data_IF_749019455531
#
_entry.id   IF_749019455531
#
_cell.length_a   1.000
_cell.length_b   1.000
_cell.length_c   1.000
_cell.angle_alpha   90.00
_cell.angle_beta   90.00
_cell.angle_gamma   90.00
#
_symmetry.space_group_name_H-M   'P 1'
#
loop_
_entity.id
_entity.type
_entity.pdbx_description
1 polymer ?
#
# COMPACT_ATOMS: atom_id res chain seq x y z
N UNK A 1 12.11 -35.76 15.65
CA UNK A 1 12.60 -34.91 16.15
C UNK A 1 13.10 -34.23 15.06
N UNK A 2 13.03 -32.86 14.97
CA UNK A 2 13.01 -31.46 13.89
C UNK A 2 14.31 -31.61 14.02
N UNK A 3 14.84 -31.51 12.40
CA UNK A 3 16.06 -31.70 12.05
C UNK A 3 17.00 -30.24 12.86
N UNK A 4 17.64 -29.84 13.44
CA UNK A 4 18.22 -28.68 13.93
C UNK A 4 19.47 -28.39 12.43
N UNK A 5 18.26 -27.47 12.14
CA UNK A 5 19.27 -26.43 11.07
C UNK A 5 20.67 -25.69 11.72
N UNK A 6 21.07 -26.22 11.11
CA UNK A 6 22.43 -25.67 12.12
C UNK A 6 22.62 -24.67 11.26
N UNK A 7 22.96 -23.59 12.26
CA UNK A 7 23.04 -21.85 11.66
C UNK A 7 24.13 -21.53 10.95
N UNK A 8 25.12 -22.01 10.96
CA UNK A 8 26.14 -21.91 9.25
C UNK A 8 25.57 -22.16 8.51
N UNK A 9 24.30 -23.12 7.82
CA UNK A 9 23.46 -23.11 6.93
C UNK A 9 22.59 -21.91 5.96
N UNK A 10 22.25 -21.40 7.54
CA UNK A 10 21.47 -20.01 6.93
C UNK A 10 22.22 -19.02 6.74
N UNK A 11 23.20 -18.94 6.98
CA UNK A 11 24.69 -17.53 6.40
C UNK A 11 24.67 -17.67 4.90
N UNK A 12 24.42 -18.75 4.23
CA UNK A 12 24.53 -18.70 2.74
C UNK A 12 23.20 -18.39 1.93
N UNK A 13 21.81 -18.48 2.42
CA UNK A 13 21.49 -18.62 1.98
C UNK A 13 20.87 -17.46 1.21
N UNK A 14 20.56 -16.74 0.32
CA UNK A 14 20.03 -15.65 -0.24
C UNK A 14 18.75 -14.67 -0.06
N UNK A 15 18.57 -13.75 0.24
CA UNK A 15 17.55 -12.82 0.81
C UNK A 15 16.55 -13.28 0.49
N UNK A 16 16.07 -13.79 -1.00
CA UNK A 16 15.30 -14.35 -1.61
C UNK A 16 14.84 -16.01 -1.12
N UNK A 17 15.92 -16.73 -0.52
CA UNK A 17 15.84 -17.54 -0.23
C UNK A 17 14.71 -17.69 1.21
N UNK A 18 15.59 -16.77 2.13
CA UNK A 18 15.46 -16.50 3.62
C UNK A 18 14.10 -15.89 3.49
N UNK A 19 13.10 -15.39 2.77
CA UNK A 19 11.71 -15.21 2.75
C UNK A 19 11.23 -15.87 2.49
N UNK A 20 11.59 -16.95 1.19
CA UNK A 20 10.60 -18.55 1.01
C UNK A 20 10.54 -19.20 2.32
N UNK A 21 11.52 -19.64 2.98
CA UNK A 21 11.59 -20.28 3.89
C UNK A 21 10.80 -19.65 4.69
N UNK A 22 10.88 -17.93 5.38
CA UNK A 22 9.99 -17.49 6.23
C UNK A 22 8.31 -17.31 5.88
N UNK A 23 7.95 -17.77 4.69
CA UNK A 23 6.12 -17.78 4.31
C UNK A 23 6.23 -19.53 3.71
N UNK A 24 7.13 -20.46 3.68
CA UNK A 24 6.75 -21.68 3.32
C UNK A 24 5.26 -22.24 4.17
N UNK A 25 5.39 -22.04 5.61
CA UNK A 25 4.53 -22.97 6.86
C UNK A 25 3.19 -21.63 7.21
N UNK A 26 3.40 -20.65 6.92
CA UNK A 26 2.84 -19.25 7.33
C UNK A 26 1.51 -19.31 6.87
N UNK A 27 0.39 -19.91 7.88
CA UNK A 27 -1.14 -19.92 7.21
C UNK A 27 -1.62 -18.42 6.80
N UNK A 28 -1.18 -17.31 6.82
CA UNK A 28 -1.69 -16.35 6.63
C UNK A 28 -1.63 -15.90 5.54
N UNK A 29 -2.52 -14.52 5.25
CA UNK A 29 -2.25 -13.32 3.96
C UNK A 29 -1.25 -13.55 3.26
N UNK A 30 -0.30 -13.33 4.09
CA UNK A 30 1.04 -12.87 3.31
C UNK A 30 1.92 -14.01 3.18
N UNK A 31 1.57 -14.98 3.55
CA UNK A 31 1.81 -16.39 3.46
C UNK A 31 1.63 -17.17 2.05
N UNK A 32 -0.02 -17.20 1.75
CA UNK A 32 -0.62 -17.42 0.47
C UNK A 32 0.28 -16.62 -0.51
N UNK A 33 -0.07 -15.22 -0.23
CA UNK A 33 0.43 -14.41 -1.39
C UNK A 33 1.92 -14.43 -1.62
N UNK A 34 2.82 -14.70 -0.84
CA UNK A 34 4.08 -14.88 -1.30
C UNK A 34 4.70 -16.49 -1.86
N UNK A 35 3.87 -17.28 -1.17
CA UNK A 35 4.11 -18.65 -1.86
C UNK A 35 3.36 -18.70 -3.74
N UNK A 36 2.23 -17.76 -3.83
CA UNK A 36 1.83 -17.83 -5.11
C UNK A 36 2.32 -16.56 -6.07
N UNK A 37 3.10 -15.79 -5.30
CA UNK A 37 4.56 -15.14 -5.85
C UNK A 37 5.48 -15.88 -6.40
N UNK A 38 5.73 -16.82 -5.22
CA UNK A 38 6.98 -17.70 -5.98
C UNK A 38 6.90 -18.31 -6.85
N UNK A 39 5.39 -18.92 -6.92
CA UNK A 39 5.11 -20.27 -7.81
C UNK A 39 5.50 -21.37 -6.95
N UNK A 40 5.00 -21.16 -5.77
CA UNK A 40 4.79 -22.57 -5.25
C UNK A 40 3.65 -22.37 -4.10
N UNK A 41 2.62 -22.15 -4.95
CA UNK A 41 1.13 -22.55 -3.70
C UNK A 41 1.00 -23.63 -3.14
N UNK A 42 1.08 -23.51 -1.69
CA UNK A 42 0.73 -24.79 -1.05
C UNK A 42 -0.44 -25.72 -0.63
N UNK A 43 -0.45 -26.58 -0.95
CA UNK A 43 -2.06 -27.62 -1.10
C UNK A 43 -3.07 -26.52 0.13
N UNK A 44 -4.08 -26.57 -0.61
CA UNK A 44 -4.97 -25.77 0.54
C UNK A 44 -4.74 -24.54 0.49
N UNK A 45 -4.05 -24.08 -0.05
CA UNK A 45 -4.30 -22.20 -0.06
C UNK A 45 -5.18 -21.59 -0.40
N UNK A 46 -5.71 -22.30 -1.35
CA UNK A 46 -7.51 -21.39 -2.04
C UNK A 46 -8.46 -21.61 -1.06
N UNK A 47 -8.75 -22.79 0.09
CA UNK A 47 -9.53 -23.16 0.90
C UNK A 47 -9.06 -22.30 2.03
N UNK A 48 -7.84 -21.76 2.46
CA UNK A 48 -7.18 -20.76 3.42
C UNK A 48 -7.70 -19.68 2.92
N UNK A 49 -7.48 -19.05 2.08
CA UNK A 49 -8.28 -18.24 1.55
C UNK A 49 -9.52 -17.37 1.60
N UNK A 50 -10.46 -19.21 1.16
CA UNK A 50 -11.59 -19.13 1.16
C UNK A 50 -12.10 -18.26 2.58
N UNK A 51 -11.95 -19.61 3.23
CA UNK A 51 -11.82 -19.52 5.03
C UNK A 51 -12.07 -18.32 5.49
N UNK A 52 -10.66 -17.74 5.28
CA UNK A 52 -10.02 -16.22 5.45
C UNK A 52 -10.83 -15.03 5.29
N UNK A 53 -11.57 -15.09 4.28
CA UNK A 53 -12.76 -14.12 3.55
C UNK A 53 -13.81 -14.12 4.45
N UNK A 54 -14.53 -15.62 4.44
CA UNK A 54 -15.34 -16.03 5.26
C UNK A 54 -15.33 -15.30 6.69
N UNK A 55 -14.53 -15.83 7.60
CA UNK A 55 -14.35 -14.95 9.03
C UNK A 55 -14.06 -13.71 8.96
N UNK A 56 -13.31 -13.06 8.26
CA UNK A 56 -13.56 -12.17 8.06
C UNK A 56 -14.78 -11.24 8.12
N UNK A 57 -15.84 -11.84 6.92
CA UNK A 57 -17.30 -11.18 6.42
C UNK A 57 -17.98 -11.64 8.15
N UNK A 58 -17.20 -12.34 9.09
CA UNK A 58 -18.37 -12.99 9.87
C UNK A 58 -17.95 -12.12 11.43
N UNK A 59 -16.68 -11.76 11.11
CA UNK A 59 -15.86 -10.30 12.26
C UNK A 59 -16.91 -8.78 11.82
N UNK A 60 -17.54 -8.55 10.76
CA UNK A 60 -17.92 -7.43 10.36
C UNK A 60 -19.35 -7.10 11.27
N UNK A 61 -19.18 -5.74 11.71
CA UNK A 61 -20.45 -5.25 12.18
C UNK A 61 -21.73 -5.25 11.42
N UNK A 62 -23.19 -5.30 11.89
CA UNK A 62 -23.88 -4.89 11.22
C UNK A 62 -24.10 -3.95 9.92
N UNK A 63 -23.52 -2.60 10.24
CA UNK A 63 -23.16 -1.40 9.49
C UNK A 63 -22.23 -1.98 8.25
N UNK A 64 -21.02 -2.94 8.30
CA UNK A 64 -20.07 -3.30 7.43
C UNK A 64 -18.83 -2.67 8.20
N UNK A 65 -18.75 -2.00 9.08
CA UNK A 65 -17.43 -1.90 9.70
C UNK A 65 -16.37 -3.29 10.32
N UNK A 66 -15.26 -3.20 10.54
CA UNK A 66 -14.59 -4.12 11.56
C UNK A 66 -13.89 -3.04 12.45
N UNK A 67 -14.43 -3.62 13.44
CA UNK A 67 -14.35 -2.89 14.70
C UNK A 67 -14.27 -1.51 15.01
N UNK A 68 -15.57 -1.34 14.17
CA UNK A 68 -15.75 0.61 14.11
C UNK A 68 -14.88 1.46 13.87
N UNK A 69 -13.53 0.97 13.01
CA UNK A 69 -12.48 1.87 12.90
C UNK A 69 -12.21 2.22 11.24
N UNK A 70 -12.39 3.11 11.43
CA UNK A 70 -11.89 3.31 9.20
C UNK A 70 -10.33 2.73 8.78
N UNK A 71 -9.54 2.63 9.29
CA UNK A 71 -8.49 2.10 8.98
C UNK A 71 -8.36 0.60 8.78
N UNK A 72 -8.92 0.27 9.84
CA UNK A 72 -8.88 -1.48 10.34
C UNK A 72 -10.17 -1.69 9.24
N UNK A 73 -11.06 -1.41 8.75
CA UNK A 73 -11.97 -1.82 7.84
C UNK A 73 -11.69 -1.56 6.28
N UNK A 74 -11.04 -0.45 6.23
CA UNK A 74 -10.80 -0.19 4.85
C UNK A 74 -9.20 -1.39 4.41
N UNK A 75 -8.97 -1.63 5.34
CA UNK A 75 -7.37 -2.39 5.39
C UNK A 75 -8.13 -3.84 5.31
N UNK A 76 -9.23 -4.30 5.90
CA UNK A 76 -10.21 -5.51 5.69
C UNK A 76 -10.80 -5.78 4.13
N UNK A 77 -11.17 -4.63 3.53
CA UNK A 77 -11.15 -4.29 1.92
C UNK A 77 -10.41 -5.02 1.16
N UNK A 78 -9.29 -4.51 1.22
CA UNK A 78 -7.73 -5.11 0.88
C UNK A 78 -7.82 -6.16 0.81
N UNK A 79 -7.67 -7.02 2.29
CA UNK A 79 -7.05 -8.33 2.81
C UNK A 79 -8.52 -9.34 1.79
N UNK A 80 -9.22 -8.92 1.66
CA UNK A 80 -10.37 -9.56 1.00
C UNK A 80 -10.18 -9.88 -0.60
N UNK A 81 -9.83 -8.19 -1.15
CA UNK A 81 -9.12 -8.27 -2.57
C UNK A 81 -8.28 -9.02 -2.91
N UNK A 82 -7.01 -9.04 -2.16
CA UNK A 82 -5.67 -9.43 -2.31
C UNK A 82 -6.06 -10.95 -2.62
N UNK A 83 -7.09 -11.89 -0.96
CA UNK A 83 -7.44 -12.93 -1.28
C UNK A 83 -8.08 -13.69 -2.72
N UNK A 84 -8.66 -12.89 -3.34
CA UNK A 84 -9.55 -13.07 -4.90
C UNK A 84 -10.79 -13.01 -4.53
N UNK A 85 -11.15 -12.25 -3.52
CA UNK A 85 -12.71 -11.82 -3.19
C UNK A 85 -13.52 -11.56 -4.54
N UNK A 86 -14.64 -11.79 -5.06
CA UNK A 86 -15.24 -11.45 -6.08
C UNK A 86 -15.60 -10.33 -5.54
N UNK A 87 -15.92 -8.91 -6.37
CA UNK A 87 -16.70 -7.65 -6.23
C UNK A 87 -18.28 -8.19 -5.70
N UNK A 88 -18.69 -8.76 -5.78
CA UNK A 88 -19.95 -9.30 -5.72
C UNK A 88 -20.21 -10.34 -4.40
N UNK A 89 -19.52 -10.71 -4.15
CA UNK A 89 -19.03 -11.50 -2.69
C UNK A 89 -19.77 -10.39 -1.38
N UNK A 90 -20.75 -11.02 -0.59
CA UNK A 90 -21.43 -10.49 0.12
C UNK A 90 -20.66 -9.56 1.55
N UNK A 91 -19.61 -10.20 1.79
CA UNK A 91 -18.26 -9.93 2.84
C UNK A 91 -17.72 -8.52 2.35
N UNK A 92 -17.54 -8.44 1.16
CA UNK A 92 -16.33 -7.13 0.47
C UNK A 92 -17.70 -6.18 0.03
N UNK A 93 -18.76 -6.23 -0.49
CA UNK A 93 -19.59 -5.45 -0.78
C UNK A 93 -20.25 -5.04 0.36
N UNK A 94 -20.47 -5.39 1.53
CA UNK A 94 -20.60 -4.46 2.81
C UNK A 94 -19.50 -3.65 3.30
N UNK A 95 -18.49 -4.22 3.36
CA UNK A 95 -16.83 -3.22 3.56
C UNK A 95 -16.79 -2.34 2.53
N UNK A 96 -17.11 -2.56 1.36
CA UNK A 96 -16.84 -1.72 0.30
C UNK A 96 -18.01 -0.19 0.19
N UNK A 97 -19.24 -1.01 0.65
CA UNK A 97 -20.46 0.05 1.04
C UNK A 97 -20.14 1.14 2.42
N UNK A 98 -19.53 0.93 3.15
CA UNK A 98 -19.11 0.98 4.46
C UNK A 98 -18.15 2.32 4.00
N UNK A 99 -16.66 1.54 3.73
CA UNK A 99 -15.73 2.67 2.98
C UNK A 99 -16.02 3.97 2.38
N UNK A 100 -17.11 3.60 1.34
CA UNK A 100 -17.22 4.74 0.52
C UNK A 100 -18.44 5.69 0.67
N UNK A 101 -19.68 5.01 1.91
CA UNK A 101 -20.41 6.17 2.31
C UNK A 101 -19.22 7.06 3.47
N UNK A 102 -17.71 6.68 3.67
CA UNK A 102 -16.69 7.46 4.47
C UNK A 102 -16.67 9.36 3.54
N UNK A 103 -17.29 9.36 2.32
CA UNK A 103 -17.04 10.15 1.13
C UNK A 103 -17.95 11.14 1.53
N UNK A 104 -18.00 12.51 1.39
CA UNK A 104 -19.02 13.73 1.96
C UNK A 104 -19.52 13.42 3.62
N UNK A 105 -18.60 12.77 4.40
CA UNK A 105 -18.81 13.11 5.86
C UNK A 105 -17.87 13.88 5.83
N UNK A 106 -18.24 14.82 7.27
CA UNK A 106 -17.16 15.77 7.91
C UNK A 106 -16.27 14.89 8.24
N UNK A 107 -15.04 15.89 8.51
CA UNK A 107 -13.54 14.84 8.88
C UNK A 107 -12.22 14.37 7.34
N UNK A 108 -12.94 15.11 6.13
CA UNK A 108 -12.08 14.50 4.76
C UNK A 108 -11.09 15.86 5.09
N UNK A 109 -9.87 14.74 4.71
CA UNK A 109 -8.56 16.05 4.17
C UNK A 109 -9.49 17.27 3.11
N UNK A 110 -8.94 18.40 3.46
CA UNK A 110 -9.25 19.40 2.41
C UNK A 110 -10.24 20.05 3.01
N UNK A 111 -11.27 19.26 4.15
CA UNK A 111 -12.70 20.31 4.92
C UNK A 111 -11.97 21.32 5.50
N UNK A 112 -12.83 22.75 5.25
CA UNK A 112 -12.23 23.69 6.05
C UNK A 112 -11.53 24.51 5.26
N UNK A 113 -11.44 26.02 5.23
CA UNK A 113 -10.72 26.92 4.45
C UNK A 113 -10.21 28.08 5.28
N UNK A 114 -9.43 27.90 5.46
CA UNK A 114 -7.86 29.30 6.27
C UNK A 114 -7.32 29.78 5.24
N UNK A 115 -6.68 30.86 5.63
CA UNK A 115 -5.64 31.89 4.85
C UNK A 115 -4.54 31.12 4.28
N UNK A 116 -3.89 30.24 4.99
CA UNK A 116 -3.01 29.37 4.50
C UNK A 116 -3.34 28.60 3.39
N UNK A 117 -4.23 27.51 4.18
CA UNK A 117 -4.70 26.24 3.13
C UNK A 117 -5.35 27.05 2.26
N UNK A 118 -5.88 28.04 1.82
CA UNK A 118 -6.44 28.54 0.60
C UNK A 118 -5.25 28.82 -0.53
N UNK A 119 -4.62 29.69 -0.02
CA UNK A 119 -3.46 29.63 -0.75
C UNK A 119 -2.71 28.80 -1.35
N UNK A 120 -2.48 27.68 -0.71
CA UNK A 120 -2.29 26.75 -1.15
C UNK A 120 -2.91 25.56 -1.66
N UNK A 121 -3.94 26.23 -1.82
CA UNK A 121 -5.10 25.33 -2.61
C UNK A 121 -5.42 23.76 -2.34
N UNK A 122 -5.54 24.12 -0.75
CA UNK A 122 -5.46 22.89 0.40
C UNK A 122 -6.82 22.62 1.18
N UNK A 123 -7.72 23.40 0.55
CA UNK A 123 -9.41 23.54 1.19
C UNK A 123 -9.85 23.13 0.14
N UNK A 124 -11.15 22.46 0.78
CA UNK A 124 -12.41 22.20 0.09
C UNK A 124 -12.78 22.55 -1.38
N UNK A 125 -13.10 24.29 -1.82
CA UNK A 125 -12.39 25.17 -2.69
C UNK A 125 -12.15 24.41 -3.86
N UNK A 126 -10.79 23.56 -4.03
CA UNK A 126 -9.72 23.06 -4.89
C UNK A 126 -9.53 21.03 -4.58
N UNK A 127 -9.86 21.03 -3.38
CA UNK A 127 -9.75 19.32 -3.06
C UNK A 127 -10.76 18.54 -2.83
N UNK A 128 -11.41 17.77 -3.50
CA UNK A 128 -12.69 17.23 -3.05
C UNK A 128 -12.61 15.70 -3.10
N UNK A 129 -13.85 14.73 -2.60
CA UNK A 129 -14.06 13.25 -3.15
C UNK A 129 -13.16 12.49 -2.00
N UNK A 130 -11.95 12.87 -1.37
CA UNK A 130 -11.93 12.62 0.22
C UNK A 130 -12.53 12.07 1.10
N UNK A 131 -12.11 10.98 1.46
CA UNK A 131 -12.76 9.82 2.52
C UNK A 131 -12.47 10.46 3.95
N UNK A 132 -13.64 10.67 4.67
CA UNK A 132 -13.53 10.94 5.75
C UNK A 132 -13.22 10.12 7.01
N UNK A 133 -11.94 9.44 7.16
CA UNK A 133 -11.99 8.64 8.41
C UNK A 133 -12.35 8.35 9.64
N UNK A 134 -12.61 9.44 10.19
CA UNK A 134 -13.60 9.81 11.83
C UNK A 134 -13.63 11.21 11.36
N UNK A 135 -14.74 11.62 12.28
CA UNK A 135 -15.42 12.72 12.42
C UNK A 135 -14.23 13.71 12.85
N UNK A 136 -14.73 15.64 12.98
CA UNK A 136 -13.36 16.33 12.62
C UNK A 136 -13.18 16.25 13.87
N UNK A 137 -14.18 16.44 15.25
CA UNK A 137 -13.62 16.66 16.54
C UNK A 137 -12.76 15.33 16.92
N UNK A 138 -12.92 14.33 16.33
CA UNK A 138 -12.21 12.71 16.67
C UNK A 138 -11.03 13.06 16.55
N UNK A 139 -9.66 12.90 17.39
CA UNK A 139 -8.49 12.59 16.94
C UNK A 139 -8.26 11.64 15.73
N UNK A 140 -7.72 11.10 15.19
CA UNK A 140 -7.45 9.92 14.14
C UNK A 140 -5.98 10.19 14.30
N UNK A 141 -4.85 10.82 14.64
CA UNK A 141 -3.33 10.55 14.66
C UNK A 141 -3.05 10.43 15.80
N UNK A 142 -1.82 9.13 16.33
CA UNK A 142 -1.04 8.23 15.44
C UNK A 142 -2.20 7.38 14.45
N UNK A 143 -1.82 6.86 13.25
CA UNK A 143 -2.06 6.15 12.52
C UNK A 143 -1.24 5.07 12.03
N UNK A 144 -0.62 4.33 12.26
CA UNK A 144 0.18 2.87 11.18
C UNK A 144 -0.89 2.33 10.13
N UNK A 145 -0.40 2.22 9.18
CA UNK A 145 -0.58 1.72 7.92
C UNK A 145 -0.23 0.38 7.55
N UNK A 146 -0.75 -0.56 7.63
CA UNK A 146 -0.63 -2.16 7.28
C UNK A 146 0.84 -2.24 6.65
N UNK A 147 1.82 -1.43 5.87
CA UNK A 147 3.16 -1.77 5.78
C UNK A 147 3.95 -1.00 6.90
N UNK A 148 3.49 -0.87 8.18
CA UNK A 148 4.05 -0.26 9.32
C UNK A 148 3.86 1.06 9.23
N UNK A 149 3.92 2.24 7.75
CA UNK A 149 3.79 3.57 8.21
C UNK A 149 3.22 4.14 8.68
N UNK A 150 3.59 5.13 9.97
CA UNK A 150 3.13 6.05 10.81
C UNK A 150 3.08 7.27 10.75
N UNK A 151 2.17 7.41 10.72
CA UNK A 151 2.00 8.86 10.58
C UNK A 151 0.86 10.00 11.45
N UNK A 152 1.84 10.56 12.31
CA UNK A 152 1.81 11.48 13.75
C UNK A 152 0.95 12.44 13.66
N UNK A 153 1.14 13.39 12.56
CA UNK A 153 -0.18 14.27 12.08
C UNK A 153 -0.90 13.74 11.51
N UNK A 154 -2.19 15.41 12.17
CA UNK A 154 -3.98 14.93 11.66
C UNK A 154 -4.17 14.49 10.37
N UNK A 155 -3.46 15.67 10.00
CA UNK A 155 -3.81 16.16 8.87
C UNK A 155 -3.15 15.26 7.88
N UNK A 156 -1.87 14.56 7.94
CA UNK A 156 -1.29 13.32 6.97
C UNK A 156 -1.83 12.11 7.48
N UNK A 157 -2.45 11.88 8.54
CA UNK A 157 -3.02 10.87 8.51
C UNK A 157 -4.59 10.09 8.14
N UNK A 158 -4.92 11.70 8.37
CA UNK A 158 -6.17 11.98 7.24
C UNK A 158 -6.55 11.54 5.67
N UNK A 159 -5.22 12.20 5.23
CA UNK A 159 -4.81 12.15 3.78
C UNK A 159 -4.32 10.43 3.43
N UNK A 160 -3.62 10.43 4.22
CA UNK A 160 -3.07 8.96 3.83
C UNK A 160 -4.07 7.62 4.06
N UNK A 161 -5.04 7.90 4.74
CA UNK A 161 -6.04 7.37 5.63
C UNK A 161 -7.16 7.32 4.04
N UNK A 162 -7.37 8.43 3.86
CA UNK A 162 -7.85 8.70 2.39
C UNK A 162 -7.81 7.93 0.88
N UNK A 163 -6.15 7.87 0.94
CA UNK A 163 -5.60 7.23 0.14
C UNK A 163 -5.77 5.91 0.00
N UNK A 164 -5.72 5.36 1.27
CA UNK A 164 -5.85 3.72 1.69
C UNK A 164 -7.43 3.46 0.81
N UNK A 165 -8.19 3.74 1.28
CA UNK A 165 -9.67 3.78 0.91
C UNK A 165 -9.67 3.99 -0.86
N UNK A 166 -9.14 4.90 -0.93
CA UNK A 166 -9.32 5.30 -2.58
C UNK A 166 -8.89 4.10 -3.49
N UNK A 167 -8.05 3.17 -2.91
CA UNK A 167 -7.33 2.39 -3.37
C UNK A 167 -7.96 1.24 -3.35
N UNK A 168 -8.94 0.61 -2.22
CA UNK A 168 -9.80 -0.28 -2.16
C UNK A 168 -10.88 0.15 -3.27
N UNK A 169 -11.68 1.50 -3.20
CA UNK A 169 -12.92 1.90 -4.37
C UNK A 169 -12.02 1.60 -5.55
N UNK A 170 -10.66 1.95 -6.10
CA UNK A 170 -10.68 1.41 -7.81
C UNK A 170 -10.47 0.14 -7.89
N UNK A 171 -9.68 -0.81 -6.58
CA UNK A 171 -9.25 -2.04 -6.85
C UNK A 171 -10.63 -3.01 -6.67
N UNK A 172 -11.28 -2.30 -6.58
CA UNK A 172 -13.34 -2.64 -6.72
C UNK A 172 -13.93 -2.78 -7.70
N UNK A 173 -13.48 -1.87 -8.66
CA UNK A 173 -14.24 -1.22 -10.00
C UNK A 173 -14.77 -0.14 -9.43
N UNK A 174 -14.91 0.67 -8.63
CA UNK A 174 -15.85 1.63 -8.65
C UNK A 174 -15.03 3.25 -8.83
N UNK A 175 -14.22 2.97 -10.42
CA UNK A 175 -13.55 4.00 -10.86
C UNK A 175 -14.81 5.24 -11.16
N UNK A 176 -16.25 4.90 -11.78
CA UNK A 176 -16.94 5.55 -12.39
C UNK A 176 -17.86 6.36 -11.03
N UNK A 177 -17.67 6.10 -10.00
CA UNK A 177 -18.57 6.81 -9.08
C UNK A 177 -17.93 8.27 -9.34
N UNK A 178 -18.83 9.10 -9.30
CA UNK A 178 -18.80 10.73 -9.06
C UNK A 178 -17.65 11.32 -8.19
N UNK A 179 -17.99 10.94 -6.62
CA UNK A 179 -16.88 11.11 -5.94
C UNK A 179 -15.49 10.55 -5.91
N UNK A 180 -15.04 9.45 -6.21
CA UNK A 180 -14.11 8.67 -6.72
C UNK A 180 -13.19 9.40 -7.86
N UNK A 181 -14.09 9.83 -8.59
CA UNK A 181 -13.16 10.42 -10.01
C UNK A 181 -12.70 11.74 -9.31
N UNK A 182 -13.55 12.49 -8.37
CA UNK A 182 -13.07 14.00 -7.95
C UNK A 182 -12.25 13.63 -6.73
N UNK A 183 -11.78 12.71 -6.44
CA UNK A 183 -11.18 12.41 -5.51
C UNK A 183 -9.64 11.88 -6.29
N UNK A 184 -9.17 11.11 -7.58
CA UNK A 184 -8.73 11.11 -8.24
C UNK A 184 -7.82 12.29 -8.99
N UNK A 185 -9.14 13.13 -9.43
CA UNK A 185 -8.72 14.73 -9.58
C UNK A 185 -8.26 15.20 -8.87
N UNK A 186 -8.68 15.74 -7.96
CA UNK A 186 -7.76 16.29 -6.74
C UNK A 186 -6.40 15.94 -6.65
N UNK A 187 -6.28 14.35 -6.73
CA UNK A 187 -4.60 14.37 -6.21
C UNK A 187 -3.42 14.63 -7.78
N UNK A 188 -4.68 14.36 -8.17
CA UNK A 188 -4.05 15.11 -10.15
C UNK A 188 -3.31 16.62 -9.48
N UNK A 189 -4.14 17.11 -9.34
CA UNK A 189 -4.00 18.51 -9.10
C UNK A 189 -2.98 19.25 -7.97
N UNK A 190 -3.09 17.86 -6.61
CA UNK A 190 -2.10 18.23 -6.14
C UNK A 190 -0.74 18.05 -5.98
N UNK A 191 -0.91 16.52 -7.03
CA UNK A 191 0.78 16.03 -7.78
C UNK A 191 1.17 17.01 -8.41
N UNK A 192 0.36 18.25 -9.07
CA UNK A 192 1.22 19.41 -10.00
C UNK A 192 1.78 20.41 -9.19
N UNK A 193 1.61 19.77 -7.48
CA UNK A 193 2.08 21.21 -6.57
C UNK A 193 3.66 20.57 -5.96
N UNK A 194 3.85 19.68 -6.34
CA UNK A 194 4.84 18.12 -5.89
C UNK A 194 6.61 18.29 -6.87
N UNK A 195 6.97 19.69 -6.57
CA UNK A 195 8.30 19.90 -7.46
C UNK A 195 9.20 19.34 -6.62
N UNK A 196 9.17 19.21 -5.08
CA UNK A 196 10.39 19.30 -4.38
C UNK A 196 9.78 18.19 -3.63
N UNK A 197 11.01 16.99 -3.04
CA UNK A 197 10.64 15.97 -1.84
C UNK A 197 10.66 16.73 -0.52
N UNK A 198 11.37 17.29 0.11
CA UNK A 198 10.99 18.03 1.20
C UNK A 198 10.72 19.26 1.37
N UNK A 199 9.39 19.33 0.37
CA UNK A 199 8.50 21.22 0.36
C UNK A 199 7.86 20.94 1.54
N UNK A 200 6.67 21.60 1.44
CA UNK A 200 4.93 21.34 1.92
C UNK A 200 4.89 20.67 2.32
N UNK A 201 4.70 19.42 1.14
CA UNK A 201 4.47 17.68 1.86
C UNK A 201 5.68 17.31 2.13
N UNK A 202 5.18 16.31 2.70
CA UNK A 202 6.04 15.20 3.50
C UNK A 202 6.09 14.39 2.10
N UNK A 203 7.82 13.67 1.95
CA UNK A 203 7.64 12.64 0.99
C UNK A 203 6.70 11.65 1.17
N UNK A 204 6.25 11.14 2.34
CA UNK A 204 5.16 10.05 2.67
C UNK A 204 3.78 10.20 2.07
N UNK A 205 3.75 11.64 1.69
CA UNK A 205 2.22 11.94 1.76
C UNK A 205 2.59 12.01 -0.17
N UNK A 206 3.17 12.37 -0.82
CA UNK A 206 3.71 11.79 -2.21
C UNK A 206 3.18 10.71 -2.43
N UNK A 207 3.63 9.70 -1.58
CA UNK A 207 4.03 8.49 -1.76
C UNK A 207 3.12 7.59 -1.24
N UNK A 208 1.57 8.29 -0.58
CA UNK A 208 0.43 7.83 -0.40
C UNK A 208 -0.58 7.79 -1.60
N UNK A 209 0.02 9.08 -2.12
CA UNK A 209 -1.04 9.63 -3.73
C UNK A 209 -0.35 8.99 -4.79
N UNK A 210 0.81 8.97 -4.81
CA UNK A 210 1.68 7.57 -6.05
C UNK A 210 0.88 6.48 -5.79
N UNK A 211 0.96 5.66 -4.59
CA UNK A 211 0.00 4.44 -4.61
C UNK A 211 -1.67 4.29 -4.44
N UNK A 212 -2.20 5.60 -4.54
CA UNK A 212 -3.92 5.57 -5.11
C UNK A 212 -3.63 5.83 -6.61
N UNK A 213 -3.03 6.72 -6.86
CA UNK A 213 -3.19 7.53 -8.21
C UNK A 213 -2.57 5.62 -8.81
N UNK A 214 -1.85 4.86 -8.98
CA UNK A 214 -1.01 3.63 -9.68
C UNK A 214 -2.49 2.87 -10.09
N UNK A 215 -3.11 2.81 -9.15
CA UNK A 215 -4.71 2.05 -9.52
C UNK A 215 -5.87 2.81 -10.07
N UNK A 216 -5.91 4.11 -10.35
CA UNK A 216 -6.44 4.90 -11.04
C UNK A 216 -6.83 4.71 -12.38
N UNK A 217 -6.26 3.49 -13.31
CA UNK A 217 -6.31 3.82 -14.55
C UNK A 217 -5.26 4.47 -15.12
N UNK A 218 -4.75 3.60 -16.60
CA UNK A 218 -3.85 3.95 -17.49
C UNK A 218 -3.36 5.35 -18.04
N UNK A 219 -5.23 5.98 -18.05
CA UNK A 219 -5.38 8.16 -18.37
C UNK A 219 -4.60 8.97 -17.24
N UNK A 220 -3.73 7.86 -16.05
CA UNK A 220 -2.98 8.71 -14.97
C UNK A 220 -1.44 8.50 -14.85
N UNK A 221 -1.47 7.83 -16.02
CA UNK A 221 0.15 7.48 -16.44
C UNK A 221 1.31 7.92 -16.31
N UNK A 222 0.92 9.46 -16.95
CA UNK A 222 2.00 10.70 -17.15
C UNK A 222 2.31 11.10 -15.50
N UNK A 223 0.94 11.15 -14.85
CA UNK A 223 1.20 11.51 -13.24
C UNK A 223 2.06 10.66 -12.67
N UNK A 224 1.78 9.54 -12.79
CA UNK A 224 2.27 7.91 -12.28
C UNK A 224 3.66 8.22 -12.39
N UNK A 225 4.05 8.34 -14.15
CA UNK A 225 5.85 8.75 -14.22
C UNK A 225 6.25 9.25 -13.93
N UNK A 226 5.90 10.85 -13.28
CA UNK A 226 6.60 11.44 -13.03
C UNK A 226 6.43 11.65 -11.25
N UNK A 227 5.64 11.50 -10.78
CA UNK A 227 6.05 10.92 -9.45
C UNK A 227 6.63 9.62 -9.30
N UNK A 228 6.88 8.58 -9.57
CA UNK A 228 7.68 7.48 -9.69
C UNK A 228 9.10 8.11 -9.77
N UNK A 229 9.22 8.70 -11.21
CA UNK A 229 10.84 9.35 -11.09
C UNK A 229 11.04 10.53 -10.09
N UNK A 230 10.07 11.73 -9.62
CA UNK A 230 10.16 12.06 -8.18
C UNK A 230 11.03 11.18 -7.43
N UNK A 231 10.37 10.61 -6.75
CA UNK A 231 10.71 9.76 -5.99
C UNK A 231 12.18 8.80 -5.82
N UNK A 232 12.59 8.59 -7.89
CA UNK A 232 13.40 7.97 -7.57
C UNK A 232 14.69 9.13 -8.02
N UNK A 233 14.59 10.17 -8.22
CA UNK A 233 15.49 11.18 -8.22
C UNK A 233 16.13 11.16 -6.78
N UNK A 234 15.08 11.57 -5.75
CA UNK A 234 15.51 11.19 -4.71
C UNK A 234 15.71 10.31 -3.82
N UNK A 235 15.98 9.09 -4.32
CA UNK A 235 16.61 7.97 -3.18
C UNK A 235 18.59 8.18 -3.55
N UNK A 236 18.63 7.97 -2.27
CA UNK A 236 20.36 8.30 -1.79
C UNK A 236 20.64 6.95 -2.49
N UNK A 237 22.40 7.30 -2.48
CA UNK A 237 23.32 6.38 -3.33
C UNK A 237 23.27 5.25 -2.14
N UNK A 238 22.75 4.89 -1.42
CA UNK A 238 22.67 3.64 -0.20
C UNK A 238 21.45 2.97 -0.33
N UNK A 239 20.19 3.56 -1.45
CA UNK A 239 19.30 3.10 -1.80
C UNK A 239 18.05 3.28 -1.37
N UNK A 240 17.90 4.11 -0.19
CA UNK A 240 16.98 4.27 0.40
C UNK A 240 16.67 5.57 0.38
N UNK A 241 15.36 6.45 1.18
CA UNK A 241 14.98 7.71 1.00
C UNK A 241 15.25 8.35 2.04
N UNK A 242 16.07 9.64 2.17
CA UNK A 242 15.48 10.16 3.42
C UNK A 242 14.30 10.92 4.04
N UNK A 243 13.59 10.88 4.39
CA UNK A 243 12.45 11.56 5.40
C UNK A 243 11.14 10.66 4.59
N UNK A 244 11.49 9.20 4.10
CA UNK A 244 10.51 8.68 3.92
C UNK A 244 10.42 7.11 4.70
N UNK A 245 9.44 6.48 4.34
CA UNK A 245 9.31 4.87 5.10
C UNK A 245 9.78 3.88 3.83
N UNK A 246 11.18 3.28 4.11
CA UNK A 246 11.17 2.86 2.50
C UNK A 246 10.18 1.43 2.21
N UNK A 247 9.69 0.72 3.18
CA UNK A 247 8.54 -0.11 2.88
C UNK A 247 7.32 0.71 2.21
N UNK A 248 7.16 2.01 2.81
CA UNK A 248 6.02 2.56 2.26
C UNK A 248 6.02 3.17 0.57
N UNK A 249 7.48 3.50 0.16
CA UNK A 249 7.95 3.32 -1.04
C UNK A 249 8.01 2.41 -2.14
N UNK A 250 8.89 1.23 -1.17
CA UNK A 250 8.66 -0.01 -2.27
C UNK A 250 7.18 -0.29 -2.70
N UNK A 251 6.17 -0.19 -1.98
CA UNK A 251 5.06 -1.11 -1.73
C UNK A 251 4.35 -0.11 -3.38
N UNK A 252 4.55 1.46 -3.03
CA UNK A 252 4.18 2.45 -4.00
C UNK A 252 4.49 2.50 -5.56
N UNK A 253 5.89 2.13 -5.51
CA UNK A 253 6.81 2.17 -6.38
C UNK A 253 6.24 0.84 -7.22
N UNK A 254 6.01 -0.36 -6.49
CA UNK A 254 5.90 -1.74 -7.13
C UNK A 254 4.38 -1.71 -7.78
N UNK A 255 3.61 -1.11 -7.23
CA UNK A 255 1.80 -1.09 -7.35
C UNK A 255 2.35 -0.01 -8.97
N UNK A 256 3.17 1.15 -8.97
CA UNK A 256 3.27 1.92 -10.44
C UNK A 256 3.63 1.43 -11.78
N UNK A 257 4.63 -0.09 -11.24
CA UNK A 257 4.83 -0.43 -12.13
C UNK A 257 5.99 0.02 -13.11
N UNK A 258 6.47 1.45 -13.06
CA UNK A 258 7.38 2.32 -14.12
C UNK A 258 8.77 1.35 -14.59
N UNK A 259 9.40 2.33 -15.22
CA UNK A 259 10.31 2.10 -15.21
C UNK A 259 11.87 2.95 -14.61
N UNK A 260 11.53 4.17 -14.14
CA UNK A 260 11.99 4.95 -12.67
C UNK A 260 11.61 4.17 -11.68
N UNK A 261 10.53 3.70 -11.16
CA UNK A 261 10.14 2.79 -9.90
C UNK A 261 10.91 1.79 -10.08
N UNK A 262 11.03 0.97 -11.15
CA UNK A 262 12.11 -0.34 -11.13
C UNK A 262 13.31 -0.35 -10.87
N UNK A 263 13.95 0.61 -11.47
CA UNK A 263 15.20 1.14 -11.39
C UNK A 263 15.82 1.56 -10.02
N UNK A 264 14.60 2.29 -9.04
CA UNK A 264 15.03 3.00 -8.22
C UNK A 264 14.91 1.28 -7.11
N UNK A 265 13.77 0.94 -7.26
CA UNK A 265 13.50 -0.58 -6.60
C UNK A 265 15.11 -1.04 -6.14
N UNK A 266 15.55 -1.32 -7.47
CA UNK A 266 16.91 -2.33 -7.68
C UNK A 266 17.75 -1.31 -7.09
N UNK A 267 18.07 -0.44 -7.11
CA UNK A 267 19.07 0.47 -6.18
C UNK A 267 18.62 0.28 -4.55
N UNK A 268 17.74 -0.33 -4.39
CA UNK A 268 17.21 -0.11 -2.63
C UNK A 268 17.33 -1.49 -2.35
N UNK A 269 17.40 -2.50 -3.30
CA UNK A 269 17.63 -4.32 -3.09
C UNK A 269 18.95 -4.86 -2.02
N UNK A 270 19.75 -3.94 -1.95
CA UNK A 270 21.08 -3.75 -1.44
C UNK A 270 20.82 -3.46 0.10
N UNK A 271 20.39 -1.87 0.17
CA UNK A 271 20.04 -2.19 1.48
C UNK A 271 18.70 -2.65 1.82
N UNK A 272 18.03 -3.24 1.14
CA UNK A 272 16.75 -4.11 1.82
C UNK A 272 17.31 -4.92 2.69
N UNK A 273 18.09 -6.14 1.61
CA UNK A 273 18.81 -7.10 2.38
C UNK A 273 19.84 -7.21 3.16
N UNK A 274 20.28 -5.99 3.24
CA UNK A 274 20.78 -5.80 4.88
C UNK A 274 20.35 -5.37 5.76
N UNK A 275 19.02 -5.49 5.71
CA UNK A 275 18.17 -4.92 6.63
C UNK A 275 17.25 -6.23 6.92
N UNK A 276 17.19 -7.06 6.11
CA UNK A 276 16.66 -8.96 6.43
C UNK A 276 17.29 -9.49 7.89
N UNK A 277 16.15 -10.00 8.89
CA UNK A 277 17.04 -11.03 9.99
C UNK A 277 16.89 -11.89 9.56
N UNK A 278 18.24 -12.67 9.63
CA UNK A 278 17.94 -14.45 9.47
C UNK A 278 16.87 -15.03 9.47
N UNK A 279 15.79 -14.91 10.48
CA UNK A 279 14.59 -15.63 10.44
C UNK A 279 13.83 -15.08 8.84
N UNK A 280 14.53 -14.11 7.91
CA UNK A 280 13.82 -13.27 6.59
C UNK A 280 12.81 -12.20 7.25
N UNK A 281 12.01 -12.12 8.49
CA UNK A 281 11.45 -10.65 8.89
C UNK A 281 12.06 -9.60 8.37
N UNK A 282 11.35 -8.75 8.82
CA UNK A 282 11.86 -7.20 9.06
C UNK A 282 11.17 -6.11 9.92
N UNK A 283 12.78 -5.77 11.19
CA UNK A 283 11.74 -4.76 12.22
C UNK A 283 10.60 -5.46 13.23
N UNK A 284 10.38 -5.00 13.91
CA UNK A 284 9.31 -5.39 15.07
C UNK A 284 7.83 -5.25 14.42
N UNK A 285 7.49 -4.51 13.63
CA UNK A 285 5.84 -3.84 13.26
C UNK A 285 5.73 -4.12 12.08
N UNK A 286 4.59 -5.05 11.65
CA UNK A 286 3.88 -5.14 10.62
C UNK A 286 5.24 -6.34 9.53
N UNK A 287 5.65 -6.83 10.06
CA UNK A 287 6.47 -8.13 9.99
C UNK A 287 6.66 -8.75 9.20
N UNK A 288 5.17 -9.37 8.37
CA UNK A 288 4.94 -10.17 7.42
C UNK A 288 4.43 -9.49 6.41
N UNK A 289 3.81 -8.48 6.23
CA UNK A 289 3.53 -7.18 5.10
C UNK A 289 4.86 -6.49 4.61
N UNK A 290 5.63 -6.33 5.42
CA UNK A 290 6.66 -6.19 5.33
C UNK A 290 7.81 -6.52 4.21
N UNK A 291 7.48 -8.69 5.09
CA UNK A 291 8.07 -9.30 4.22
C UNK A 291 7.40 -9.56 2.83
N UNK A 292 6.59 -9.36 2.92
CA UNK A 292 5.76 -9.34 1.56
C UNK A 292 6.29 -8.21 0.50
N UNK A 293 6.02 -7.13 1.25
CA UNK A 293 6.94 -6.18 -0.21
C UNK A 293 7.95 -6.30 -0.36
N UNK A 294 8.96 -6.62 0.77
CA UNK A 294 10.64 -6.78 0.26
C UNK A 294 10.19 -8.33 -0.44
N UNK A 295 9.56 -9.47 -0.60
CA UNK A 295 9.76 -10.33 -1.82
C UNK A 295 9.49 -9.90 -3.04
N UNK A 296 8.25 -8.71 -2.97
CA UNK A 296 7.66 -8.49 -4.06
C UNK A 296 8.50 -7.25 -4.58
N UNK A 297 9.44 -6.76 -4.04
CA UNK A 297 10.56 -5.64 -4.43
C UNK A 297 11.90 -6.52 -4.98
N UNK A 298 12.38 -7.26 -4.45
CA UNK A 298 13.37 -8.29 -5.03
C UNK A 298 12.85 -9.38 -6.41
N UNK A 299 11.85 -9.76 -6.30
CA UNK A 299 11.42 -10.27 -7.62
C UNK A 299 11.63 -9.87 -8.91
N UNK A 300 10.56 -8.20 -8.74
CA UNK A 300 10.72 -7.49 -9.14
C UNK A 300 11.66 -6.78 -10.50
N UNK A 301 13.03 -6.91 -9.24
CA UNK A 301 14.10 -5.88 -8.88
C UNK A 301 15.05 -7.09 -10.01
N UNK A 302 14.47 -8.29 -9.98
CA UNK A 302 15.26 -10.01 -10.93
C UNK A 302 14.94 -9.93 -11.82
N UNK A 303 13.66 -10.18 -12.45
CA UNK A 303 12.44 -10.89 -13.44
C UNK A 303 12.87 -9.53 -14.64
N UNK A 304 13.08 -8.16 -14.20
CA UNK A 304 13.05 -7.29 -14.74
C UNK A 304 14.92 -7.00 -15.47
N UNK A 305 15.45 -8.16 -14.99
CA UNK A 305 16.57 -7.93 -15.58
C UNK A 305 17.03 -8.96 -16.91
N UNK A 306 15.81 -9.60 -16.93
CA UNK A 306 15.88 -11.09 -18.14
C UNK A 306 15.36 -9.87 -19.19
N UNK A 307 16.12 -10.03 -20.26
CA UNK A 307 15.66 -9.49 -21.43
C UNK A 307 14.91 -10.13 -22.32
N UNK A 308 13.38 -9.69 -22.12
CA UNK A 308 12.21 -10.21 -22.97
C UNK A 308 12.78 -11.06 -24.30
N UNK A 309 12.74 -12.07 -23.93
CA UNK A 309 13.62 -13.23 -25.10
C UNK A 309 12.22 -12.60 -26.51
N UNK A 310 12.67 -12.28 -27.50
CA UNK A 310 11.79 -11.96 -28.53
C UNK A 310 11.46 -13.08 -28.80
N UNK A 311 9.71 -13.21 -29.07
CA UNK A 311 9.10 -14.20 -29.66
C UNK A 311 9.46 -14.74 -30.88
N UNK A 312 10.24 -16.24 -30.57
CA UNK A 312 10.67 -16.71 -31.75
C UNK A 312 9.33 -16.85 -32.79
#
# INVERSE_FOLDING_TARGET
MPAGNSPVALSRASPLDRLALYFAGEPTRQGILARAALGRPAHGDAELARRWIERSGAELRSDGSARGTSVTTIWRAHEMLDLGASPDAAPLDRVLRWVLELQGRPGAFGEGCDRERHGRRLCEHFVLGFFAPAPPLQRLAPVTLPNGKIYRAESAARFASSCLALRAALRSGHRDRRVVRQHVTSLVCLADQWTTWTGYFSPDLIIAALHALAHAGPERGEVVERLSSLAAAHQDRDGLWPNADLFHVLDALLAAGTQAGLAAVRRAVPALAARQRPDGAFGTTAQQERALIALRAMRWAHEGQEPRRAPS
#
